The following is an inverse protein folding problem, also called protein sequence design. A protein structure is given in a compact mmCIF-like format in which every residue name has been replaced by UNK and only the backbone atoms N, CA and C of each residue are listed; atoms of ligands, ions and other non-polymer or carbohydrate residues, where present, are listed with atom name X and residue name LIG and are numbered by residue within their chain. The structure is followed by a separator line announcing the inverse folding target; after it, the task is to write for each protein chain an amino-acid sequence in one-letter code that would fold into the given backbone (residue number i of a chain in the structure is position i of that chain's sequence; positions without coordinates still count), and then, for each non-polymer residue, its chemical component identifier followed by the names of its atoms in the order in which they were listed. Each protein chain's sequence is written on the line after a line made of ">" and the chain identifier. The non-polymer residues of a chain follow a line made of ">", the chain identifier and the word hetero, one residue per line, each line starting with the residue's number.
data_IF_482049443320
#
_entry.id   IF_482049443320
#
_cell.length_a   1.000
_cell.length_b   1.000
_cell.length_c   1.000
_cell.angle_alpha   90.00
_cell.angle_beta   90.00
_cell.angle_gamma   90.00
#
_symmetry.space_group_name_H-M   'P 1'
#
loop_
_entity.id
_entity.type
_entity.pdbx_description
1 polymer ?
#
# COMPACT_ATOMS: atom_id res chain seq x y z
N UNK A 1 -8.96 1.03 11.63
CA UNK A 1 -8.04 -0.35 11.49
C UNK A 1 -7.86 -0.97 12.65
N UNK A 2 -8.07 -2.15 12.55
CA UNK A 2 -7.73 -2.64 14.06
C UNK A 2 -7.36 -3.71 14.26
N UNK A 3 -5.80 -4.49 14.49
CA UNK A 3 -5.81 -5.51 14.50
C UNK A 3 -5.57 -6.30 16.16
N UNK A 4 -6.11 -7.58 16.24
CA UNK A 4 -5.92 -8.06 17.72
C UNK A 4 -5.66 -9.49 17.15
N UNK A 5 -4.48 -9.40 18.15
CA UNK A 5 -3.06 -11.07 18.33
C UNK A 5 -3.20 -11.50 17.39
N UNK A 6 -2.37 -10.82 16.07
CA UNK A 6 -2.34 -10.88 15.07
C UNK A 6 -0.64 -12.24 14.49
N UNK A 7 -0.94 -13.18 14.24
CA UNK A 7 0.01 -14.10 14.17
C UNK A 7 0.40 -14.84 12.84
N UNK A 8 1.13 -14.64 12.60
CA UNK A 8 1.65 -15.05 10.32
C UNK A 8 2.35 -16.20 10.91
N UNK A 9 1.94 -17.67 10.63
CA UNK A 9 3.13 -18.53 10.53
C UNK A 9 3.14 -18.96 9.15
N UNK A 10 4.25 -18.98 8.22
CA UNK A 10 4.38 -19.36 6.82
C UNK A 10 5.17 -20.86 7.24
N UNK A 11 5.12 -21.57 6.09
CA UNK A 11 6.30 -22.69 6.28
C UNK A 11 6.74 -22.93 5.04
N UNK A 12 8.35 -23.16 5.50
CA UNK A 12 9.22 -23.07 4.49
C UNK A 12 10.38 -24.87 4.94
N UNK A 13 10.86 -24.71 4.13
CA UNK A 13 11.34 -25.72 3.75
C UNK A 13 12.05 -26.37 5.01
N UNK A 14 12.37 -25.42 5.99
CA UNK A 14 13.37 -26.48 7.08
C UNK A 14 12.26 -26.12 8.44
N UNK A 15 10.87 -26.54 8.24
CA UNK A 15 9.58 -26.16 9.44
C UNK A 15 8.75 -24.56 9.26
N UNK A 16 8.03 -24.53 10.23
CA UNK A 16 7.18 -23.65 10.54
C UNK A 16 8.23 -22.06 11.06
N UNK A 17 7.75 -21.28 10.18
CA UNK A 17 8.39 -19.82 10.82
C UNK A 17 7.41 -19.12 11.03
N UNK A 18 7.40 -18.22 12.39
CA UNK A 18 6.65 -17.28 13.23
C UNK A 18 6.89 -16.45 12.50
N UNK A 19 6.65 -15.22 12.35
CA UNK A 19 6.43 -14.31 11.23
C UNK A 19 5.82 -12.68 12.00
N UNK A 20 5.15 -13.12 12.62
CA UNK A 20 4.04 -12.08 13.38
C UNK A 20 3.62 -13.41 14.72
N UNK A 21 4.09 -12.50 15.46
CA UNK A 21 3.46 -12.91 17.04
C UNK A 21 2.94 -12.37 18.04
N UNK A 22 1.56 -12.30 17.79
CA UNK A 22 0.18 -11.27 18.50
C UNK A 22 1.09 -9.82 18.56
N UNK A 23 0.40 -9.49 17.18
CA UNK A 23 0.50 -7.79 16.72
C UNK A 23 -0.74 -7.32 17.18
N UNK A 24 -0.80 -6.42 18.23
CA UNK A 24 -1.63 -5.15 18.57
C UNK A 24 -1.56 -3.89 17.88
N UNK A 25 -2.79 -3.49 16.90
CA UNK A 25 -2.30 -2.13 16.68
C UNK A 25 -3.39 -1.71 15.87
N UNK A 26 -3.77 -0.48 16.39
CA UNK A 26 -5.26 0.58 16.16
C UNK A 26 -4.39 1.85 15.45
N UNK A 27 -5.34 1.77 14.52
CA UNK A 27 -5.02 3.07 13.30
C UNK A 27 -6.22 4.05 13.23
N UNK A 28 -6.16 4.93 13.56
CA UNK A 28 -7.93 5.69 13.37
C UNK A 28 -7.98 6.26 11.67
N UNK A 29 -9.30 6.20 11.30
CA UNK A 29 -9.39 6.82 9.83
C UNK A 29 -8.93 8.02 9.65
N UNK A 30 -8.21 8.38 8.22
CA UNK A 30 -7.70 9.40 7.87
C UNK A 30 -6.06 9.97 8.95
N UNK A 31 -5.98 8.87 9.85
CA UNK A 31 -4.32 9.33 10.26
C UNK A 31 -3.48 8.52 9.45
N UNK A 32 -2.22 9.36 9.42
CA UNK A 32 -0.58 8.66 9.22
C UNK A 32 -0.33 7.84 10.28
N UNK A 33 0.21 6.33 10.07
CA UNK A 33 0.98 5.62 10.97
C UNK A 33 2.40 5.30 10.28
N UNK A 34 3.73 5.92 10.29
CA UNK A 34 5.06 5.22 10.34
C UNK A 34 5.23 3.99 10.84
N UNK A 35 5.42 2.88 10.04
CA UNK A 35 5.78 1.77 10.20
C UNK A 35 7.50 1.25 10.06
N UNK A 36 8.11 1.10 11.09
CA UNK A 36 9.53 0.94 11.31
C UNK A 36 10.12 -0.10 11.76
N UNK A 37 11.29 -0.43 11.88
CA UNK A 37 12.39 -1.94 12.07
C UNK A 37 12.96 -2.24 11.31
N UNK A 38 13.97 -3.23 11.58
CA UNK A 38 14.95 -3.94 11.38
C UNK A 38 14.48 -4.33 9.99
N UNK A 39 15.35 -5.15 9.45
CA UNK A 39 15.08 -5.97 7.68
C UNK A 39 14.75 -7.00 8.47
N UNK A 40 13.37 -8.06 7.97
CA UNK A 40 12.86 -9.10 8.28
C UNK A 40 12.09 -9.30 9.62
N UNK A 41 11.97 -8.19 9.93
CA UNK A 41 11.26 -7.69 11.55
C UNK A 41 9.56 -8.10 10.95
N UNK A 42 9.15 -8.13 9.87
CA UNK A 42 7.94 -8.38 9.29
C UNK A 42 6.89 -7.71 8.67
N UNK A 43 7.23 -6.38 8.99
CA UNK A 43 6.73 -4.94 8.56
C UNK A 43 5.82 -5.69 7.01
N UNK A 44 6.53 -5.84 6.29
CA UNK A 44 6.05 -6.70 5.03
C UNK A 44 4.87 -7.47 4.99
N UNK A 45 4.79 -8.11 5.68
CA UNK A 45 4.51 -9.51 6.11
C UNK A 45 2.91 -8.97 6.65
N UNK A 46 2.94 -7.77 7.38
CA UNK A 46 1.71 -7.15 8.06
C UNK A 46 0.96 -6.87 7.20
N UNK A 47 1.92 -5.74 6.40
CA UNK A 47 1.38 -4.84 4.83
C UNK A 47 0.42 -6.49 4.71
N UNK A 48 1.26 -7.30 4.30
CA UNK A 48 0.57 -8.30 3.38
C UNK A 48 -0.77 -8.90 3.79
N UNK A 49 -0.70 -8.73 5.08
CA UNK A 49 -1.99 -9.41 5.86
C UNK A 49 -3.50 -8.15 6.07
N UNK A 50 -2.75 -7.33 5.96
CA UNK A 50 -3.95 -5.92 5.94
C UNK A 50 -4.07 -5.53 4.61
N UNK A 51 -3.56 -5.86 3.78
CA UNK A 51 -4.11 -6.11 2.28
C UNK A 51 -4.70 -7.65 1.95
N UNK A 52 -5.14 -8.24 3.21
CA UNK A 52 -5.79 -9.41 2.60
C UNK A 52 -5.09 -10.12 1.18
N UNK A 53 -3.94 -9.73 1.19
CA UNK A 53 -2.59 -10.62 0.19
C UNK A 53 -2.46 -11.94 0.70
N UNK A 54 -2.26 -11.82 2.72
CA UNK A 54 -2.23 -13.15 2.94
C UNK A 54 -2.63 -13.22 4.20
N UNK A 55 -2.66 -14.57 4.67
CA UNK A 55 -4.02 -15.08 5.73
C UNK A 55 -3.63 -14.86 7.39
N UNK A 56 -3.73 -14.22 7.68
CA UNK A 56 -3.43 -14.40 9.37
C UNK A 56 -3.64 -16.00 9.41
N UNK A 57 -2.61 -16.51 10.57
CA UNK A 57 -2.90 -18.04 10.94
C UNK A 57 -3.50 -17.71 12.54
N UNK A 58 -3.51 -16.70 12.79
CA UNK A 58 -4.26 -16.41 14.12
C UNK A 58 -4.65 -15.11 14.17
N UNK A 59 -5.89 -14.58 15.30
CA UNK A 59 -6.11 -13.32 15.78
C UNK A 59 -7.23 -12.70 14.48
N UNK A 60 -7.17 -11.74 14.87
CA UNK A 60 -7.83 -10.83 14.28
C UNK A 60 -7.90 -9.33 13.10
N UNK A 61 -8.11 -9.40 12.11
CA UNK A 61 -8.54 -7.73 11.35
C UNK A 61 -9.20 -7.40 10.30
N UNK A 62 -9.71 -5.79 11.07
CA UNK A 62 -10.26 -5.33 10.38
C UNK A 62 -9.90 -4.06 10.08
N UNK A 63 -10.69 -4.37 8.52
CA UNK A 63 -10.30 -2.57 7.98
C UNK A 63 -11.62 -1.80 6.93
N UNK A 64 -11.73 -1.08 7.59
CA UNK A 64 -12.56 0.02 6.85
C UNK A 64 -14.07 -0.57 7.07
N UNK A 65 -14.27 -1.67 8.12
CA UNK A 65 -15.33 -2.10 8.87
C UNK A 65 -15.33 -3.13 8.42
N UNK A 66 -14.30 -3.76 7.96
CA UNK A 66 -14.89 -5.27 7.55
C UNK A 66 -13.88 -5.90 8.14
N UNK A 67 -14.49 -7.55 8.45
CA UNK A 67 -13.79 -8.07 9.20
C UNK A 67 -12.59 -9.47 7.94
N UNK A 68 -11.48 -9.24 7.81
CA UNK A 68 -10.81 -9.83 7.02
C UNK A 68 -10.42 -11.23 7.36
N UNK A 69 -10.37 -11.57 8.42
CA UNK A 69 -10.27 -13.11 8.74
C UNK A 69 -10.81 -13.81 8.75
N UNK A 70 -12.55 -13.19 8.77
CA UNK A 70 -13.78 -13.97 8.26
C UNK A 70 -14.09 -14.43 6.50
N UNK A 71 -13.42 -13.14 5.90
CA UNK A 71 -13.46 -12.98 4.38
C UNK A 71 -13.01 -14.56 3.23
N UNK A 72 -13.99 -14.71 2.58
CA UNK A 72 -13.27 -15.84 1.58
C UNK A 72 -12.44 -15.05 0.67
N UNK A 73 -11.54 -15.34 -0.12
CA UNK A 73 -10.74 -14.60 -1.11
C UNK A 73 -11.65 -14.04 -2.10
N UNK A 74 -12.25 -14.20 -2.83
CA UNK A 74 -13.34 -13.20 -3.21
C UNK A 74 -13.84 -11.61 -2.72
N UNK A 75 -14.32 -12.35 -1.35
CA UNK A 75 -14.45 -11.51 -0.32
C UNK A 75 -13.12 -10.34 -0.28
N UNK A 76 -11.82 -11.25 -0.15
CA UNK A 76 -10.73 -9.76 0.17
C UNK A 76 -10.44 -9.47 -1.02
N UNK A 77 -10.69 -10.11 -2.51
CA UNK A 77 -10.19 -9.33 -3.81
C UNK A 77 -11.28 -8.14 -3.80
N UNK A 78 -12.46 -8.62 -3.37
CA UNK A 78 -13.13 -7.26 -3.56
C UNK A 78 -13.22 -6.36 -2.40
N UNK A 79 -13.10 -6.40 -2.01
CA UNK A 79 -12.28 -5.25 -0.39
C UNK A 79 -11.79 -4.47 -0.94
N UNK A 80 -9.99 -5.16 -1.80
CA UNK A 80 -8.44 -4.97 -1.86
C UNK A 80 -8.85 -3.99 -3.22
N UNK A 81 -9.63 -4.70 -4.21
CA UNK A 81 -10.12 -3.26 -5.31
C UNK A 81 -11.53 -2.16 -4.58
N UNK A 82 -11.92 -2.06 -3.96
CA UNK A 82 -12.73 -1.11 -3.53
C UNK A 82 -12.21 -0.19 -2.51
N UNK A 83 -11.44 -1.01 -1.43
CA UNK A 83 -10.86 0.31 -0.06
C UNK A 83 -9.60 0.07 0.35
N UNK A 84 -9.06 -1.04 -0.75
CA UNK A 84 -7.07 -0.58 -0.31
C UNK A 84 -6.46 -0.64 -1.64
N UNK A 85 -5.90 0.71 -1.20
CA UNK A 85 -4.83 1.11 -2.46
C UNK A 85 -3.28 0.60 -1.88
N UNK A 86 -2.46 -0.39 -2.70
CA UNK A 86 -1.23 -0.48 -2.54
C UNK A 86 0.09 0.21 -3.17
N UNK A 87 1.13 0.58 -2.34
CA UNK A 87 1.81 1.43 -2.79
C UNK A 87 3.20 0.19 -2.88
N UNK A 88 4.55 -0.63 -3.54
CA UNK A 88 5.49 -0.87 -3.35
C UNK A 88 6.56 -0.46 -4.15
N UNK A 89 7.74 -1.01 -3.15
CA UNK A 89 9.15 -0.04 -3.89
C UNK A 89 9.50 -0.59 -5.06
N UNK A 90 9.13 -1.56 -5.49
CA UNK A 90 9.21 -2.25 -7.14
C UNK A 90 8.53 -1.90 -7.96
N UNK A 91 7.21 -0.87 -7.77
CA UNK A 91 6.11 -0.12 -8.65
C UNK A 91 5.39 -1.30 -8.89
N UNK A 92 5.85 -2.77 -9.13
CA UNK A 92 4.35 -3.62 -9.71
C UNK A 92 3.99 -2.74 -10.79
N UNK A 93 4.59 -2.07 -11.72
CA UNK A 93 3.69 -2.13 -13.02
C UNK A 93 3.65 -3.04 -13.76
N UNK A 94 2.85 -3.29 -14.73
CA UNK A 94 2.47 -4.50 -15.89
C UNK A 94 3.07 -3.92 -16.92
N UNK A 95 4.52 -4.94 -17.59
CA UNK A 95 5.03 -4.07 -18.47
C UNK A 95 4.86 -4.01 -19.92
N UNK A 96 3.60 -5.03 -19.78
CA UNK A 96 2.91 -4.78 -21.15
C UNK A 96 1.90 -3.81 -21.63
N UNK A 97 1.24 -2.99 -20.60
CA UNK A 97 -0.10 -2.23 -20.37
C UNK A 97 0.85 -0.79 -20.47
N UNK A 98 0.64 0.26 -20.94
CA UNK A 98 0.45 1.91 -21.15
C UNK A 98 0.03 2.35 -19.28
N UNK A 99 0.62 3.52 -19.53
CA UNK A 99 0.25 4.07 -17.60
C UNK A 99 -0.88 4.20 -17.60
N UNK A 100 -1.78 4.63 -18.77
CA UNK A 100 -3.27 4.61 -18.33
C UNK A 100 -3.56 3.15 -18.15
N UNK A 101 -3.28 2.43 -18.96
CA UNK A 101 -4.09 1.05 -18.92
C UNK A 101 -3.64 0.21 -17.36
N UNK A 102 -1.89 0.25 -16.89
CA UNK A 102 -1.89 0.05 -15.68
C UNK A 102 -2.91 1.17 -14.44
N UNK A 103 -3.20 2.41 -14.62
CA UNK A 103 -3.90 3.01 -13.65
C UNK A 103 -5.90 2.55 -14.00
N UNK A 104 -5.83 2.38 -15.07
CA UNK A 104 -7.25 1.95 -15.20
C UNK A 104 -7.89 0.40 -14.74
N UNK A 105 -6.94 -0.54 -14.81
CA UNK A 105 -6.89 -1.76 -14.79
C UNK A 105 -8.31 -1.50 -13.18
N UNK A 106 -7.48 -1.63 -11.98
CA UNK A 106 -8.30 -1.57 -10.49
C UNK A 106 -9.73 -1.18 -10.55
N UNK A 107 -10.01 0.36 -11.78
CA UNK A 107 -11.47 0.36 -12.01
C UNK A 107 -12.40 -0.58 -13.17
N UNK A 108 -11.36 -0.86 -13.80
CA UNK A 108 -12.38 -1.58 -15.04
C UNK A 108 -12.84 -3.18 -14.31
N UNK A 109 -11.85 -3.61 -13.17
CA UNK A 109 -11.88 -4.86 -12.55
C UNK A 109 -13.56 -4.88 -11.53
N UNK A 110 -13.20 -2.82 -11.27
CA UNK A 110 -14.20 -2.77 -10.21
C UNK A 110 -15.99 -2.34 -11.13
N UNK A 111 -15.62 -2.80 -12.52
CA UNK A 111 -17.02 -2.14 -13.46
C UNK A 111 -17.55 -0.65 -13.41
N UNK A 112 -16.30 -0.43 -13.85
CA UNK A 112 -16.03 1.21 -13.62
C UNK A 112 -16.68 2.17 -15.23
N UNK A 113 -17.90 2.01 -15.53
CA UNK A 113 -18.21 2.76 -17.21
C UNK A 113 -16.54 3.68 -17.20
N UNK A 114 -16.73 4.49 -16.38
CA UNK A 114 -15.66 5.86 -16.45
C UNK A 114 -14.19 5.52 -16.28
N UNK A 115 -13.59 4.25 -15.94
CA UNK A 115 -12.43 3.90 -16.02
C UNK A 115 -11.12 4.35 -16.72
N UNK A 116 -11.35 4.88 -17.84
CA UNK A 116 -10.49 5.45 -18.58
C UNK A 116 -10.15 6.67 -18.24
N UNK A 117 -11.71 7.58 -18.45
CA UNK A 117 -11.67 8.84 -17.28
C UNK A 117 -10.73 9.49 -16.48
N UNK A 118 -11.30 8.41 -15.68
CA UNK A 118 -10.94 8.67 -13.96
C UNK A 118 -9.09 8.24 -14.08
N UNK A 119 -8.78 7.25 -14.78
CA UNK A 119 -7.76 6.54 -14.99
C UNK A 119 -6.68 7.90 -15.69
N UNK A 120 -6.68 8.36 -16.61
CA UNK A 120 -6.80 9.72 -16.88
C UNK A 120 -6.35 10.88 -15.76
N UNK A 121 -7.48 11.42 -15.53
CA UNK A 121 -7.60 12.18 -13.90
C UNK A 121 -6.56 11.57 -13.17
N UNK A 122 -6.28 10.90 -12.94
CA UNK A 122 -5.18 10.51 -11.75
C UNK A 122 -4.41 10.50 -12.48
N UNK A 123 -3.91 10.06 -13.54
CA UNK A 123 -2.48 10.51 -14.29
C UNK A 123 -1.99 11.68 -14.35
N UNK A 124 -3.30 12.50 -14.38
CA UNK A 124 -2.88 14.55 -14.81
C UNK A 124 -3.05 14.84 -13.04
N UNK A 125 -3.50 14.14 -12.01
CA UNK A 125 -3.16 14.75 -10.78
C UNK A 125 -1.77 14.23 -10.34
N UNK A 126 -0.47 13.31 -10.71
CA UNK A 126 0.36 13.02 -10.66
C UNK A 126 1.36 13.64 -11.12
N UNK A 127 0.92 14.50 -12.26
CA UNK A 127 1.59 15.23 -13.55
C UNK A 127 2.53 14.48 -14.51
N UNK A 128 1.28 13.76 -14.83
CA UNK A 128 1.97 12.54 -15.80
C UNK A 128 0.79 12.41 -17.38
N UNK A 129 -0.06 13.69 -17.23
CA UNK A 129 -0.65 13.56 -18.31
C UNK A 129 -0.30 13.93 -19.93
N UNK A 130 0.71 13.65 -19.62
CA UNK A 130 1.78 13.87 -21.04
C UNK A 130 2.47 12.30 -21.55
N UNK A 131 2.18 10.99 -20.54
CA UNK A 131 2.72 9.87 -20.28
C UNK A 131 1.68 9.21 -20.51
N UNK A 132 0.85 9.54 -20.84
CA UNK A 132 -0.73 8.41 -21.15
C UNK A 132 -0.43 7.16 -21.43
N UNK A 133 0.52 7.13 -23.22
CA UNK A 133 0.71 5.80 -23.86
C UNK A 133 1.75 5.42 -23.66
N UNK A 134 2.35 5.85 -22.57
CA UNK A 134 3.74 5.32 -22.41
C UNK A 134 4.32 3.99 -21.70
N UNK A 135 5.09 3.00 -22.10
CA UNK A 135 4.80 1.75 -21.17
C UNK A 135 6.40 2.16 -20.42
N UNK A 136 5.65 1.28 -18.70
CA UNK A 136 6.74 1.13 -18.10
C UNK A 136 8.43 1.36 -18.01
N UNK A 137 8.48 0.63 -19.69
CA UNK A 137 10.14 1.18 -19.32
C UNK A 137 10.23 2.13 -20.20
N UNK A 138 9.41 3.07 -20.70
CA UNK A 138 9.92 4.24 -21.48
C UNK A 138 9.73 5.74 -20.08
N UNK A 139 9.00 4.89 -19.25
CA UNK A 139 9.30 6.01 -18.12
C UNK A 139 10.50 6.14 -16.81
N UNK A 140 11.03 7.14 -16.57
CA UNK A 140 11.85 7.18 -15.48
C UNK A 140 11.39 6.67 -14.24
N UNK A 141 12.36 6.04 -13.17
CA UNK A 141 11.70 5.44 -12.07
C UNK A 141 10.58 5.89 -11.32
N UNK A 142 10.78 7.67 -10.83
CA UNK A 142 9.89 8.58 -10.38
C UNK A 142 8.53 8.63 -11.08
N UNK A 143 8.53 8.62 -12.28
CA UNK A 143 7.63 8.66 -13.41
C UNK A 143 6.71 6.82 -12.92
N UNK A 144 7.78 6.04 -12.97
CA UNK A 144 7.28 4.53 -12.98
C UNK A 144 6.31 4.37 -11.30
N UNK A 145 6.99 5.15 -10.18
CA UNK A 145 6.46 5.20 -9.07
C UNK A 145 5.04 6.43 -8.71
N UNK A 146 5.03 7.80 -9.80
CA UNK A 146 3.73 7.99 -9.91
C UNK A 146 2.74 7.64 -10.59
N UNK A 147 2.93 7.05 -11.53
CA UNK A 147 2.00 5.82 -12.06
C UNK A 147 1.76 4.71 -10.89
N UNK A 148 2.40 4.03 -10.33
CA UNK A 148 2.10 3.50 -9.32
C UNK A 148 0.70 4.28 -8.00
N UNK A 149 1.71 5.27 -7.90
CA UNK A 149 0.69 6.27 -6.92
C UNK A 149 -1.38 6.19 -7.72
N UNK A 150 -0.69 6.90 -9.13
CA UNK A 150 -2.18 7.02 -9.68
C UNK A 150 -2.89 6.28 -9.67
N UNK A 151 -2.26 4.84 -9.97
CA UNK A 151 -3.20 3.30 -9.64
C UNK A 151 -4.23 3.37 -8.13
N UNK A 152 -2.65 3.60 -7.40
CA UNK A 152 -3.54 3.17 -5.91
C UNK A 152 -4.54 3.80 -5.45
N UNK A 153 -4.02 5.01 -5.70
CA UNK A 153 -5.87 5.92 -5.42
C UNK A 153 -6.81 6.10 -6.32
N UNK A 154 -6.42 5.59 -7.49
CA UNK A 154 -8.00 5.60 -8.98
C UNK A 154 -9.34 4.86 -8.02
N UNK A 155 -8.93 3.75 -7.20
CA UNK A 155 -10.56 3.49 -6.82
C UNK A 155 -10.55 4.28 -5.71
N UNK A 156 -10.31 5.46 -5.35
CA UNK A 156 -10.43 6.43 -3.91
C UNK A 156 -10.36 5.28 -2.76
N UNK A 157 -9.12 5.25 -2.66
CA UNK A 157 -9.16 4.20 -1.22
C UNK A 157 -9.66 4.48 0.27
N UNK A 158 -10.00 4.02 1.45
CA UNK A 158 -9.86 3.88 2.29
C UNK A 158 -8.75 3.99 3.55
N UNK A 159 -7.90 2.76 2.91
CA UNK A 159 -6.81 2.34 3.61
C UNK A 159 -5.35 2.63 2.28
N UNK A 160 -4.30 3.31 2.39
CA UNK A 160 -3.14 3.23 1.40
C UNK A 160 -1.97 2.31 2.49
N UNK A 161 -1.92 1.19 2.25
CA UNK A 161 -0.51 0.75 2.32
C UNK A 161 0.87 0.80 1.32
N UNK A 162 1.71 1.35 2.19
CA UNK A 162 3.16 1.87 1.26
C UNK A 162 4.11 1.07 2.06
N UNK A 163 4.95 0.19 0.75
CA UNK A 163 6.15 -0.48 1.45
C UNK A 163 7.30 0.14 0.91
N UNK A 164 7.94 0.83 1.37
CA UNK A 164 9.32 1.78 0.92
C UNK A 164 8.90 2.45 -0.40
N UNK A 165 8.40 3.22 -0.55
CA UNK A 165 7.44 3.71 -1.79
C UNK A 165 8.69 4.78 -2.53
N UNK A 166 10.09 5.00 -1.54
CA UNK A 166 10.65 5.73 -2.74
C UNK A 166 12.26 4.78 -2.42
N UNK A 167 11.88 3.29 -1.86
CA UNK A 167 13.51 3.04 -1.59
C UNK A 167 14.39 2.59 -3.15
N UNK A 168 13.91 2.76 -4.52
CA UNK A 168 14.47 2.29 -5.43
C UNK A 168 14.79 3.86 -6.19
N UNK A 169 14.60 4.88 -5.77
CA UNK A 169 14.71 6.75 -6.16
C UNK A 169 15.79 6.96 -5.47
N UNK A 170 16.26 8.22 -6.44
CA UNK A 170 17.12 9.05 -6.05
C UNK A 170 16.57 9.90 -4.63
N UNK A 171 17.16 10.44 -4.11
CA UNK A 171 16.41 11.15 -2.51
C UNK A 171 15.60 12.40 -3.16
N UNK A 172 15.82 13.49 -4.10
CA UNK A 172 15.40 14.63 -4.68
C UNK A 172 14.23 13.92 -5.36
N UNK A 173 13.64 12.83 -6.25
CA UNK A 173 12.76 12.25 -6.96
C UNK A 173 12.09 11.81 -5.38
N UNK A 174 12.87 10.90 -4.74
CA UNK A 174 12.00 10.38 -3.68
C UNK A 174 10.92 11.55 -2.71
N UNK A 175 12.35 12.16 -2.38
CA UNK A 175 11.00 13.39 -1.40
C UNK A 175 9.99 14.21 -2.54
N UNK A 176 9.72 14.17 -3.66
CA UNK A 176 8.86 14.90 -4.79
C UNK A 176 7.79 13.69 -4.57
N UNK A 177 7.94 12.47 -4.50
CA UNK A 177 6.89 11.64 -4.65
C UNK A 177 6.52 11.28 -3.40
N UNK A 178 7.11 11.47 -2.14
CA UNK A 178 6.35 11.61 -0.73
C UNK A 178 5.15 12.24 -0.82
N UNK A 179 6.07 14.04 -1.08
CA UNK A 179 4.97 14.88 -0.71
C UNK A 179 3.69 15.16 -1.68
N UNK A 180 4.12 14.36 -3.26
CA UNK A 180 3.01 14.15 -3.79
C UNK A 180 1.73 12.90 -3.14
N UNK A 181 2.20 11.98 -2.70
CA UNK A 181 1.63 11.23 -1.91
C UNK A 181 0.71 11.52 -0.74
N UNK A 182 1.48 12.04 0.09
CA UNK A 182 0.94 13.20 1.52
C UNK A 182 -0.37 13.80 0.85
N UNK A 183 -0.24 14.78 0.18
CA UNK A 183 -0.91 15.41 -0.32
C UNK A 183 -1.88 14.73 -1.14
N UNK A 184 -1.79 14.02 -1.82
CA UNK A 184 -3.53 13.08 -2.51
C UNK A 184 -4.01 12.10 -1.45
N UNK A 185 -3.33 12.08 -0.09
CA UNK A 185 -3.54 10.94 0.60
C UNK A 185 -4.22 12.32 1.91
N UNK A 186 -4.03 13.36 1.89
CA UNK A 186 -4.82 14.37 2.66
C UNK A 186 -6.21 14.94 1.92
N UNK A 187 -5.98 15.09 0.85
CA UNK A 187 -6.94 15.22 -0.36
C UNK A 187 -8.09 14.64 0.10
N UNK A 188 -7.57 13.19 -0.24
CA UNK A 188 -8.69 12.26 -0.74
C UNK A 188 -9.10 11.48 1.25
N UNK A 189 -8.73 11.87 2.06
CA UNK A 189 -8.78 11.52 4.02
C UNK A 189 -8.60 10.43 3.49
N UNK A 190 -7.78 9.58 3.11
CA UNK A 190 -7.21 7.66 3.34
C UNK A 190 -6.41 8.20 5.13
N UNK A 191 -6.87 7.16 5.40
CA UNK A 191 -6.33 6.39 6.15
C UNK A 191 -4.73 5.92 5.61
N UNK A 192 -3.86 5.91 6.12
CA UNK A 192 -1.89 5.57 5.90
C UNK A 192 -1.59 4.26 6.72
N UNK A 193 -0.60 3.58 6.14
CA UNK A 193 0.05 2.98 6.57
C UNK A 193 1.61 2.86 6.12
N UNK A 194 2.58 3.75 6.31
CA UNK A 194 3.65 3.46 5.58
C UNK A 194 5.02 2.93 6.65
N UNK A 195 5.39 2.04 5.61
CA UNK A 195 6.50 1.17 5.72
C UNK A 195 7.89 2.03 5.25
N UNK A 196 8.59 1.95 5.94
CA UNK A 196 10.01 3.35 5.67
C UNK A 196 11.31 2.68 6.84
N UNK A 197 12.29 2.85 6.51
CA UNK A 197 13.33 2.87 7.12
C UNK A 197 14.53 4.52 7.18
N UNK A 198 13.50 5.30 6.41
CA UNK A 198 13.75 6.98 6.63
C UNK A 198 12.89 7.49 7.85
N UNK A 199 14.02 7.79 8.78
CA UNK A 199 13.34 8.39 9.72
C UNK A 199 12.71 9.71 9.57
N UNK A 200 12.81 10.65 8.91
CA UNK A 200 12.72 11.74 8.21
C UNK A 200 10.91 11.87 7.24
N UNK A 201 10.31 10.85 6.91
CA UNK A 201 9.89 10.01 6.13
C UNK A 201 8.74 9.40 7.78
N UNK A 202 9.21 8.63 8.32
CA UNK A 202 8.42 8.35 9.65
C UNK A 202 7.70 9.29 10.75
N UNK A 203 8.57 10.38 10.38
CA UNK A 203 8.30 11.20 11.00
C UNK A 203 7.35 12.36 10.64
N UNK A 204 6.96 12.28 9.74
CA UNK A 204 5.86 12.80 8.55
C UNK A 204 4.52 12.33 8.97
N UNK A 205 4.37 10.88 9.39
CA UNK A 205 3.58 10.63 10.29
C UNK A 205 3.22 10.51 11.27
N UNK A 206 1.83 11.36 11.80
CA UNK A 206 2.18 11.37 13.25
C UNK A 206 2.22 10.72 14.14
N UNK A 207 2.27 9.69 14.15
CA UNK A 207 2.67 8.25 14.88
C UNK A 207 3.13 7.11 14.09
N UNK A 208 4.65 6.86 15.11
CA UNK A 208 5.12 5.73 14.87
C UNK A 208 4.94 4.26 15.43
N UNK A 209 5.10 3.21 14.67
CA UNK A 209 5.58 1.93 15.57
C UNK A 209 6.77 0.87 14.87
N UNK A 210 7.42 0.92 15.98
CA UNK A 210 8.44 -0.24 15.58
C UNK A 210 7.95 -1.52 15.64
N UNK A 211 8.34 -2.33 15.01
CA UNK A 211 8.41 -3.65 14.94
C UNK A 211 9.25 -4.05 15.01
N UNK A 212 9.80 -5.33 15.92
CA UNK A 212 10.68 -6.08 16.20
C UNK A 212 10.41 -7.60 16.31
N UNK A 213 11.30 -8.34 15.55
CA UNK A 213 10.97 -9.96 16.10
C UNK A 213 9.19 -10.07 15.78
N UNK A 214 8.58 -9.69 14.98
CA UNK A 214 7.58 -10.26 14.48
C UNK A 214 6.14 -9.33 15.46
N UNK A 215 6.82 -8.31 16.44
CA UNK A 215 6.05 -7.57 17.34
C UNK A 215 6.29 -6.42 17.73
N UNK A 216 5.47 -5.54 18.17
CA UNK A 216 5.30 -4.22 18.35
C UNK A 216 6.16 -3.88 19.31
N UNK A 217 6.60 -3.16 19.56
CA UNK A 217 7.83 -2.56 20.52
C UNK A 217 7.60 -1.26 20.73
N UNK A 218 7.38 -0.81 21.48
CA UNK A 218 7.20 0.66 22.49
C UNK A 218 5.99 1.63 22.16
#
# INVERSE_FOLDING_TARGET
>A
MQVRDLHLTVQSSAGPVNILRGIDLDIDTGAAVGVVGPSGSGKTSLLMVLAGLERASAGSVRVAGHDLTAMSEDGLARLRRSCIGIVFQAFHLIPTMTALENVAIPLELAGDPAATDRAEANLRAVGLGHRLTHLPGQLSGGEQQRVALARAFAPAPRLLLADEPTGNLDRATGESVMDLMFALREQRGSTLMLITHDPDLADRCGRIVHIADGQVVG
#
